data_IF_066642036531
#
_entry.id   IF_066642036531
#
_cell.length_a   1.000
_cell.length_b   1.000
_cell.length_c   1.000
_cell.angle_alpha   90.00
_cell.angle_beta   90.00
_cell.angle_gamma   90.00
#
_symmetry.space_group_name_H-M   'P 1'
#
loop_
_entity.id
_entity.type
_entity.pdbx_description
1 polymer ?
#
# COMPACT_ATOMS: atom_id res chain seq x y z
N UNK A 1 1.68 -9.90 -9.81
CA UNK A 1 0.60 -8.65 -9.96
C UNK A 1 -0.63 -8.86 -8.90
N UNK A 2 -1.20 -9.74 -9.32
CA UNK A 2 -2.45 -9.97 -8.79
C UNK A 2 -2.04 -10.88 -7.11
N UNK A 3 -1.33 -12.03 -7.45
CA UNK A 3 -1.26 -12.56 -5.87
C UNK A 3 -0.50 -12.08 -5.41
N UNK A 4 0.71 -10.82 -5.58
CA UNK A 4 1.36 -10.06 -4.62
C UNK A 4 0.55 -9.15 -4.01
N UNK A 5 -0.86 -8.15 -4.92
CA UNK A 5 -1.58 -7.67 -4.17
C UNK A 5 -2.73 -8.30 -3.28
N UNK A 6 -3.00 -9.51 -3.88
CA UNK A 6 -4.05 -10.28 -2.40
C UNK A 6 -3.44 -10.32 -1.45
N UNK A 7 -1.87 -10.82 -1.97
CA UNK A 7 -1.29 -11.40 -0.51
C UNK A 7 -0.91 -10.43 0.61
N UNK A 8 -0.20 -9.24 0.15
CA UNK A 8 -0.08 -8.03 1.25
C UNK A 8 -1.08 -7.87 1.42
N UNK A 9 -2.72 -7.17 0.43
CA UNK A 9 -3.72 -6.26 1.52
C UNK A 9 -3.72 -7.71 2.62
N UNK A 10 -3.87 -8.92 2.28
CA UNK A 10 -4.44 -9.84 3.24
C UNK A 10 -3.38 -9.82 4.38
N UNK A 11 -2.42 -9.55 4.29
CA UNK A 11 -1.38 -9.76 5.27
C UNK A 11 -0.98 -7.98 6.26
N UNK A 12 -0.94 -7.06 5.39
CA UNK A 12 -0.87 -5.77 5.52
C UNK A 12 -2.47 -4.71 6.50
N UNK A 13 -3.73 -5.26 5.63
CA UNK A 13 -4.88 -5.23 6.07
C UNK A 13 -5.87 -5.58 6.34
N UNK A 14 -5.62 -7.02 6.44
CA UNK A 14 -6.12 -7.97 7.14
C UNK A 14 -5.55 -8.02 8.07
N UNK A 15 -4.58 -9.10 8.29
CA UNK A 15 -3.95 -9.80 9.54
C UNK A 15 -3.64 -8.74 10.80
N UNK A 16 -2.63 -7.96 10.08
CA UNK A 16 -1.74 -6.94 10.82
C UNK A 16 -3.34 -5.35 11.89
N UNK A 17 -3.95 -5.36 10.89
CA UNK A 17 -4.94 -4.51 11.51
C UNK A 17 -6.03 -4.98 12.46
N UNK A 18 -5.94 -6.54 12.33
CA UNK A 18 -7.18 -6.82 12.98
C UNK A 18 -6.13 -7.00 14.50
N UNK A 19 -4.62 -7.82 13.95
CA UNK A 19 -3.99 -7.88 15.19
C UNK A 19 -3.86 -6.57 16.46
N UNK A 20 -2.94 -5.45 16.09
CA UNK A 20 -3.39 -4.19 15.87
C UNK A 20 -3.79 -3.97 16.89
N UNK A 21 -5.56 -3.92 16.27
CA UNK A 21 -6.78 -3.69 16.48
C UNK A 21 -6.79 -3.87 18.17
N UNK A 22 -6.78 -5.47 18.49
CA UNK A 22 -6.85 -5.97 19.32
C UNK A 22 -5.44 -5.37 20.79
N UNK A 23 -4.30 -5.40 19.95
CA UNK A 23 -3.40 -5.06 21.24
C UNK A 23 -3.44 -3.71 21.47
N UNK A 24 -3.83 -3.04 20.42
CA UNK A 24 -3.86 -1.26 20.98
C UNK A 24 -5.18 -1.23 21.81
N UNK A 25 -6.31 -1.76 21.54
CA UNK A 25 -7.53 -1.51 21.91
C UNK A 25 -8.19 -0.65 21.06
N UNK A 26 -9.51 0.06 21.48
CA UNK A 26 -10.53 0.81 20.90
C UNK A 26 -10.08 1.97 20.40
N UNK A 27 -10.37 2.91 19.75
CA UNK A 27 -9.96 4.17 19.67
C UNK A 27 -10.04 5.13 18.47
N UNK A 28 -9.48 5.95 18.16
CA UNK A 28 -8.90 6.73 16.89
C UNK A 28 -7.58 6.87 16.85
N UNK A 29 -6.88 6.80 18.50
CA UNK A 29 -5.07 6.49 18.22
C UNK A 29 -5.10 5.57 18.05
N UNK A 30 -5.23 4.40 18.32
CA UNK A 30 -5.41 3.03 18.44
C UNK A 30 -5.33 2.90 17.02
N UNK A 31 -6.48 3.29 16.10
CA UNK A 31 -6.38 3.43 14.67
C UNK A 31 -5.22 4.23 13.72
N UNK A 32 -5.17 5.32 14.25
CA UNK A 32 -3.84 5.81 13.49
C UNK A 32 -2.68 5.32 13.63
N UNK A 33 -2.22 4.73 15.13
CA UNK A 33 -1.18 4.35 15.24
C UNK A 33 -0.91 2.85 14.06
N UNK A 34 -2.11 2.29 14.21
CA UNK A 34 -2.69 0.62 12.93
C UNK A 34 -2.07 0.91 11.79
N UNK A 35 -2.62 2.29 11.37
CA UNK A 35 -2.21 2.67 10.24
C UNK A 35 -0.88 3.37 9.80
N UNK A 36 -0.62 3.95 10.96
CA UNK A 36 0.64 4.41 10.39
C UNK A 36 2.39 2.99 10.54
N UNK A 37 1.76 2.18 11.43
CA UNK A 37 2.79 0.84 11.91
C UNK A 37 2.62 0.36 10.41
N UNK A 38 1.57 -0.03 10.16
CA UNK A 38 1.67 -1.11 9.15
C UNK A 38 2.05 -0.56 7.76
N UNK A 39 1.71 1.13 7.19
CA UNK A 39 1.95 1.32 6.72
C UNK A 39 3.73 1.65 6.16
N UNK A 40 4.54 2.20 7.56
CA UNK A 40 5.44 2.13 7.32
C UNK A 40 6.46 0.79 7.30
N UNK A 41 5.85 -0.55 7.93
CA UNK A 41 6.39 -1.44 7.65
C UNK A 41 6.39 -1.63 6.42
N UNK A 42 4.79 -1.83 5.75
CA UNK A 42 4.81 -2.14 4.26
C UNK A 42 6.29 -1.59 3.42
N UNK A 43 6.20 0.18 3.70
CA UNK A 43 7.06 0.58 2.38
C UNK A 43 8.61 0.02 2.96
N UNK A 44 9.15 0.49 4.12
CA UNK A 44 10.35 -0.52 4.98
C UNK A 44 10.39 -2.17 3.56
N UNK A 45 9.57 -3.00 3.60
CA UNK A 45 9.40 -4.74 2.83
C UNK A 45 10.14 -4.26 1.66
N UNK A 46 9.87 -2.66 0.84
CA UNK A 46 10.33 -2.67 -0.41
C UNK A 46 11.65 -2.18 -0.47
N UNK A 47 12.29 -1.95 0.29
CA UNK A 47 14.28 -1.30 0.41
C UNK A 47 14.77 -1.88 -0.27
N UNK A 48 14.75 -3.17 0.08
CA UNK A 48 15.91 -4.08 -0.41
C UNK A 48 15.98 -3.98 -2.12
N UNK A 49 14.71 -4.41 -2.53
CA UNK A 49 14.49 -4.34 -4.13
C UNK A 49 14.07 -3.22 -5.06
N UNK A 50 13.48 -2.00 -4.21
CA UNK A 50 13.11 -1.20 -5.03
C UNK A 50 13.77 0.14 -4.37
N UNK A 51 14.94 0.36 -3.26
CA UNK A 51 15.74 1.54 -2.62
C UNK A 51 14.67 2.08 -1.96
N UNK A 52 14.92 3.65 -1.85
CA UNK A 52 14.45 4.50 -1.14
C UNK A 52 13.35 4.84 -2.35
N UNK A 53 13.34 4.98 -3.17
CA UNK A 53 12.48 5.43 -4.19
C UNK A 53 10.77 4.30 -3.57
N UNK A 54 11.22 3.22 -3.85
CA UNK A 54 9.91 2.26 -3.83
C UNK A 54 9.30 2.22 -2.39
N UNK A 55 10.46 2.36 -1.04
CA UNK A 55 9.92 2.63 -0.20
C UNK A 55 9.08 3.87 0.89
N UNK A 56 9.65 4.67 -0.43
CA UNK A 56 8.55 6.28 0.10
C UNK A 56 7.62 5.53 -1.18
N UNK A 57 7.19 5.40 -1.91
CA UNK A 57 6.28 5.08 -2.74
C UNK A 57 5.08 3.86 -2.37
N UNK A 58 5.77 2.99 -1.56
CA UNK A 58 5.12 1.73 -0.71
C UNK A 58 4.61 2.52 0.92
N UNK A 59 5.68 3.81 1.31
CA UNK A 59 4.66 4.11 2.29
C UNK A 59 3.70 4.72 2.15
N UNK A 60 3.69 5.88 1.09
CA UNK A 60 2.53 6.45 0.71
C UNK A 60 1.37 5.66 0.33
N UNK A 61 1.28 4.59 -0.59
CA UNK A 61 0.21 3.71 -0.93
C UNK A 61 0.02 2.72 0.37
N UNK A 62 0.57 2.13 1.24
CA UNK A 62 0.88 2.00 2.60
C UNK A 62 -0.82 2.76 3.05
N UNK A 63 -0.12 4.21 3.75
CA UNK A 63 -1.26 5.23 4.02
C UNK A 63 -2.38 5.18 3.36
N UNK A 64 -2.18 5.57 2.41
CA UNK A 64 -3.66 5.63 1.35
C UNK A 64 -4.54 4.78 1.52
N UNK A 65 -4.12 3.47 1.66
CA UNK A 65 -4.94 2.28 1.71
C UNK A 65 -5.31 1.76 2.94
N UNK A 66 -3.91 2.14 4.14
CA UNK A 66 -4.41 1.72 5.40
C UNK A 66 -5.44 2.87 5.45
N UNK A 67 -5.74 3.95 5.44
CA UNK A 67 -6.75 4.80 5.78
C UNK A 67 -8.18 4.74 4.82
N UNK A 68 -8.25 3.87 3.67
CA UNK A 68 -9.46 3.23 2.40
C UNK A 68 -9.94 2.24 3.75
N UNK A 69 -9.02 1.19 4.11
CA UNK A 69 -9.24 0.12 4.96
C UNK A 69 -9.92 0.34 6.51
N UNK A 70 -9.28 1.54 6.93
CA UNK A 70 -10.16 1.97 8.56
C UNK A 70 -11.07 2.69 8.04
N UNK A 71 -11.49 3.40 7.50
CA UNK A 71 -12.07 4.01 6.77
C UNK A 71 -13.77 3.22 6.57
N UNK A 72 -13.46 1.97 5.54
CA UNK A 72 -14.84 1.08 4.91
C UNK A 72 -14.54 -0.43 5.43
N UNK A 73 -13.20 -1.07 6.21
CA UNK A 73 -13.26 -2.09 6.68
C UNK A 73 -13.57 -2.95 5.58
N UNK A 74 -13.63 -2.50 3.88
CA UNK A 74 -13.20 -3.51 2.97
C UNK A 74 -12.00 -3.67 2.54
N UNK A 75 -11.41 -5.22 2.88
CA UNK A 75 -10.37 -5.52 2.08
C UNK A 75 -10.32 -5.93 0.90
N UNK A 76 -11.22 -6.42 -0.02
CA UNK A 76 -11.57 -6.41 -1.40
C UNK A 76 -11.22 -5.60 -2.25
N UNK A 77 -12.11 -4.55 -2.09
CA UNK A 77 -11.51 -3.31 -3.24
C UNK A 77 -9.87 -2.62 -3.02
N UNK A 78 -8.94 -3.18 -1.81
CA UNK A 78 -7.43 -2.98 -2.03
C UNK A 78 -7.21 -3.88 -2.62
N UNK A 79 -7.51 -4.83 -2.63
CA UNK A 79 -7.00 -5.98 -3.24
C UNK A 79 -7.05 -5.76 -5.08
N UNK A 80 -8.46 -5.43 -5.24
CA UNK A 80 -8.10 -4.97 -6.85
C UNK A 80 -7.52 -3.59 -7.12
N UNK A 81 -7.35 -2.86 -6.53
CA UNK A 81 -6.81 -1.72 -6.06
C UNK A 81 -5.24 -1.51 -6.79
N UNK A 82 -4.96 -2.65 -5.73
CA UNK A 82 -3.27 -3.24 -5.83
C UNK A 82 -2.97 -3.59 -6.44
N UNK A 83 -3.86 -4.89 -6.86
CA UNK A 83 -3.41 -5.62 -8.40
C UNK A 83 -3.66 -4.54 -9.50
N UNK A 84 -4.21 -3.75 -10.00
CA UNK A 84 -4.33 -2.56 -10.70
C UNK A 84 -3.37 -1.88 -10.50
N UNK A 85 -2.89 -1.21 -9.48
CA UNK A 85 -1.77 -0.46 -9.60
C UNK A 85 -0.53 -1.19 -10.01
N UNK A 86 0.02 -2.46 -9.53
CA UNK A 86 0.71 -3.05 -9.66
C UNK A 86 0.91 -3.56 -11.17
N UNK A 87 0.16 -4.07 -12.11
CA UNK A 87 -0.34 -4.03 -13.44
C UNK A 87 -0.33 -2.86 -14.19
N UNK A 88 -0.29 -1.50 -13.62
CA UNK A 88 -0.48 0.08 -14.37
C UNK A 88 1.16 0.38 -14.35
N UNK A 89 2.28 -0.25 -13.24
CA UNK A 89 3.20 -0.16 -12.90
C UNK A 89 4.14 -0.64 -13.82
N UNK A 90 3.87 -2.24 -13.78
CA UNK A 90 4.56 -3.00 -14.90
C UNK A 90 3.91 -2.14 -16.27
N UNK A 91 2.84 -2.31 -16.62
CA UNK A 91 2.64 -1.78 -18.22
C UNK A 91 3.04 -0.46 -18.78
N UNK A 92 3.43 0.45 -17.69
CA UNK A 92 4.45 1.62 -17.90
C UNK A 92 5.91 1.50 -18.43
N UNK A 93 6.41 0.37 -17.78
CA UNK A 93 7.92 -0.01 -17.67
C UNK A 93 7.78 -0.66 -19.27
N UNK A 94 7.06 -1.91 -19.21
CA UNK A 94 6.86 -2.52 -20.47
C UNK A 94 6.57 -1.40 -21.43
N UNK A 95 6.10 -0.59 -21.63
CA UNK A 95 5.90 0.04 -22.88
C UNK A 95 6.54 1.28 -23.16
N UNK A 96 7.40 1.77 -21.96
CA UNK A 96 8.27 2.43 -21.92
C UNK A 96 7.75 3.77 -21.83
N UNK A 97 6.69 4.29 -21.13
CA UNK A 97 5.99 5.35 -21.04
C UNK A 97 6.23 6.12 -19.77
N UNK A 98 6.86 5.67 -19.06
CA UNK A 98 6.86 6.41 -17.82
C UNK A 98 7.67 7.52 -18.17
N UNK A 99 8.52 8.42 -18.90
CA UNK A 99 9.31 9.41 -19.12
C UNK A 99 7.96 10.33 -19.93
N UNK A 100 7.26 10.00 -20.76
CA UNK A 100 6.23 10.75 -21.14
C UNK A 100 4.90 10.89 -20.41
N UNK A 101 4.51 9.82 -19.52
CA UNK A 101 3.68 10.28 -18.16
C UNK A 101 4.44 11.12 -17.13
N UNK A 102 5.64 11.51 -16.66
CA UNK A 102 6.03 11.76 -15.91
C UNK A 102 6.14 13.38 -16.78
N UNK A 103 6.23 13.56 -17.63
CA UNK A 103 6.51 15.12 -18.12
C UNK A 103 5.16 15.55 -18.44
N UNK A 104 4.07 14.79 -18.48
CA UNK A 104 2.44 15.25 -18.05
C UNK A 104 2.30 15.87 -16.85
N UNK A 105 3.06 15.50 -15.90
CA UNK A 105 2.46 16.07 -14.76
C UNK A 105 3.51 16.96 -14.23
N UNK A 106 5.22 16.71 -14.06
CA UNK A 106 6.55 17.33 -13.91
C UNK A 106 7.07 17.99 -15.36
N UNK A 107 6.51 19.60 -15.04
CA UNK A 107 7.39 20.22 -16.20
C UNK A 107 8.80 20.33 -16.42
#
# INVERSE_FOLDING_TARGET
MLVAGFAEETVYRGYLFERFGKLLGPGVVAKTSTVLLTSAWFGLGHYVVQGLAGTEQGTIVGLVFGIIFAVTGRIWMLMLAHSSFDLTALAMIYWDLETDVAHLVFK
#
